data_IF_830297485695
#
_entry.id   IF_830297485695
#
_cell.length_a   1.000
_cell.length_b   1.000
_cell.length_c   1.000
_cell.angle_alpha   90.00
_cell.angle_beta   90.00
_cell.angle_gamma   90.00
#
_symmetry.space_group_name_H-M   'P 1'
#
loop_
_entity.id
_entity.type
_entity.pdbx_description
1 polymer ?
#
# COMPACT_ATOMS: atom_id res chain seq x y z
N UNK A 1 -11.74 12.35 0.73
CA UNK A 1 -10.47 11.56 0.28
C UNK A 1 -10.04 11.33 2.06
N UNK A 2 -9.35 10.28 2.58
CA UNK A 2 -9.08 9.74 3.62
C UNK A 2 -7.18 9.80 3.29
N UNK A 3 -6.48 9.97 4.55
CA UNK A 3 -5.72 8.71 4.56
C UNK A 3 -5.28 7.31 4.74
N UNK A 4 -3.97 6.47 3.95
CA UNK A 4 -4.47 5.06 4.17
C UNK A 4 -3.10 4.97 4.21
N UNK A 5 -3.02 3.53 5.68
CA UNK A 5 -1.64 3.09 5.27
C UNK A 5 -1.55 1.73 4.79
N UNK A 6 -0.55 1.56 4.18
CA UNK A 6 -0.52 0.31 3.19
C UNK A 6 0.65 -0.65 3.84
N UNK A 7 0.36 -1.52 4.43
CA UNK A 7 1.72 -2.60 4.74
C UNK A 7 1.60 -3.59 3.91
N UNK A 8 3.22 -3.71 3.49
CA UNK A 8 3.59 -4.77 2.29
C UNK A 8 4.74 -5.59 3.06
N UNK A 9 5.88 -6.89 2.81
CA UNK A 9 6.87 -7.29 2.97
C UNK A 9 7.25 -7.26 1.55
N UNK A 10 8.57 -6.66 1.33
CA UNK A 10 9.67 -6.63 0.38
C UNK A 10 10.08 -8.60 0.10
N UNK A 11 10.62 -8.60 -1.11
CA UNK A 11 11.68 -9.63 -1.14
C UNK A 11 12.30 -10.28 0.13
N UNK A 12 12.81 -9.44 0.57
CA UNK A 12 13.76 -9.82 1.79
C UNK A 12 12.95 -10.37 3.16
N UNK A 13 11.83 -10.09 3.01
CA UNK A 13 10.34 -10.40 4.01
C UNK A 13 10.99 -8.93 5.16
N UNK A 14 11.06 -7.87 4.90
CA UNK A 14 11.31 -6.56 5.65
C UNK A 14 9.50 -5.95 5.60
N UNK A 15 9.38 -5.37 6.75
CA UNK A 15 8.09 -5.04 6.88
C UNK A 15 7.95 -3.82 6.22
N UNK A 16 7.19 -3.32 5.42
CA UNK A 16 7.18 -1.67 5.01
C UNK A 16 6.06 -1.15 5.44
N UNK A 17 6.00 -0.06 5.12
CA UNK A 17 4.33 1.25 5.24
C UNK A 17 4.41 1.65 4.25
N UNK A 18 3.21 2.51 3.65
CA UNK A 18 3.67 3.47 2.50
C UNK A 18 1.82 3.86 3.26
N UNK A 19 1.71 5.70 2.86
CA UNK A 19 1.20 6.35 3.07
C UNK A 19 0.35 6.65 1.71
N UNK A 20 -1.20 6.65 1.71
CA UNK A 20 -1.64 6.87 0.19
C UNK A 20 -2.85 8.20 1.02
N UNK A 21 -2.90 8.68 -0.52
CA UNK A 21 -4.73 9.77 0.14
C UNK A 21 -5.24 9.31 -0.96
N UNK A 22 -6.58 9.27 -0.81
CA UNK A 22 -7.50 8.20 -1.71
C UNK A 22 -9.04 8.00 -1.42
N UNK A 23 -9.48 7.58 -2.36
CA UNK A 23 -11.12 8.12 -1.88
C UNK A 23 -11.46 6.94 -0.84
N UNK A 24 -10.66 5.56 -1.19
CA UNK A 24 -11.16 4.46 -0.45
C UNK A 24 -9.66 3.41 -0.52
N UNK A 25 -10.05 2.43 0.33
CA UNK A 25 -9.00 1.34 0.33
C UNK A 25 -8.33 0.70 -1.22
N UNK A 26 -9.36 0.64 -1.96
CA UNK A 26 -9.01 -0.30 -2.65
C UNK A 26 -8.12 0.72 -3.73
N UNK A 27 -8.55 2.14 -3.88
CA UNK A 27 -7.65 3.16 -4.74
C UNK A 27 -6.31 3.14 -3.89
N UNK A 28 -6.45 3.34 -2.54
CA UNK A 28 -4.94 2.90 -1.75
C UNK A 28 -4.51 2.21 -2.24
N UNK A 29 -4.67 1.21 -2.10
CA UNK A 29 -3.74 0.58 -2.37
C UNK A 29 -3.17 -0.04 -3.89
N UNK A 30 -4.12 0.57 -4.78
CA UNK A 30 -3.86 1.00 -6.27
C UNK A 30 -2.68 1.95 -6.59
N UNK A 31 -2.64 2.94 -5.82
CA UNK A 31 -1.61 3.74 -5.86
C UNK A 31 -0.49 3.32 -5.64
N UNK A 32 -0.69 2.35 -4.03
CA UNK A 32 0.59 2.13 -3.40
C UNK A 32 1.16 1.35 -4.31
N UNK A 33 0.41 0.11 -5.18
CA UNK A 33 1.29 -0.46 -6.58
C UNK A 33 2.03 0.69 -7.37
N UNK A 34 1.47 1.54 -7.91
CA UNK A 34 1.67 2.53 -8.61
C UNK A 34 3.21 3.00 -8.04
N UNK A 35 2.97 3.39 -7.23
CA UNK A 35 4.46 4.08 -6.36
C UNK A 35 5.51 2.95 -5.94
N UNK A 36 5.46 2.11 -5.97
CA UNK A 36 6.26 1.10 -5.42
C UNK A 36 6.80 0.12 -7.03
N UNK A 37 6.99 1.32 -7.70
CA UNK A 37 7.81 0.16 -9.05
C UNK A 37 8.75 -0.09 -9.40
N UNK A 38 8.54 -1.28 -9.86
CA UNK A 38 9.65 -2.56 -9.75
C UNK A 38 9.14 -3.74 -8.74
N UNK A 39 7.72 -3.50 -7.78
CA UNK A 39 7.47 -4.25 -7.07
C UNK A 39 6.14 -5.14 -7.83
N UNK A 40 6.77 -6.77 -7.84
CA UNK A 40 6.51 -7.22 -9.06
C UNK A 40 5.69 -8.25 -8.29
N UNK A 41 5.54 -8.20 -7.08
CA UNK A 41 4.12 -8.76 -6.73
C UNK A 41 2.65 -8.35 -6.30
N UNK A 42 1.59 -8.60 -6.84
CA UNK A 42 0.76 -8.49 -7.19
C UNK A 42 -0.32 -8.22 -5.74
N UNK A 43 0.24 -8.84 -4.80
CA UNK A 43 -0.38 -9.30 -3.48
C UNK A 43 1.05 -8.82 -2.62
N UNK A 44 1.52 -8.03 -2.83
CA UNK A 44 2.60 -7.11 -1.62
C UNK A 44 1.63 -6.30 -0.50
N UNK A 45 0.70 -5.80 -1.03
CA UNK A 45 -0.23 -5.50 0.16
C UNK A 45 -1.20 -6.36 1.24
N UNK A 46 -0.45 -6.30 2.39
CA UNK A 46 -1.05 -7.18 2.87
C UNK A 46 -2.30 -6.30 3.59
N UNK A 47 -2.76 -5.43 4.06
CA UNK A 47 -3.25 -4.95 5.11
C UNK A 47 -3.65 -2.97 4.56
N UNK A 48 -4.96 -2.59 4.70
CA UNK A 48 -4.78 -1.14 4.64
C UNK A 48 -5.58 -0.95 5.52
N UNK A 49 -4.95 0.31 6.24
CA UNK A 49 -5.17 1.23 7.29
C UNK A 49 -5.99 2.89 7.00
N UNK A 50 -7.44 2.72 7.10
CA UNK A 50 -7.75 4.23 7.44
C UNK A 50 -7.28 4.78 8.44
N UNK A 51 -6.39 6.02 8.37
CA UNK A 51 -6.10 6.61 9.61
C UNK A 51 -6.79 7.96 9.87
N UNK A 52 -7.50 8.52 9.09
CA UNK A 52 -8.48 9.62 9.66
C UNK A 52 -10.17 9.20 9.44
#
# INVERSE_FOLDING_TARGET
MSHYTVGYHDNYNEHHEICEYAEDAYTAIKQAREDLEGFDNPHAAEYCIREN
#
